data_IF_363874658792
#
_entry.id   IF_363874658792
#
_cell.length_a   1.000
_cell.length_b   1.000
_cell.length_c   1.000
_cell.angle_alpha   90.00
_cell.angle_beta   90.00
_cell.angle_gamma   90.00
#
_symmetry.space_group_name_H-M   'P 1'
#
loop_
_entity.id
_entity.type
_entity.pdbx_description
1 polymer ?
#
# COMPACT_ATOMS: atom_id res chain seq x y z
N UNK A 1 -52.63 -25.11 -9.48
CA UNK A 1 -51.45 -24.99 -9.70
C UNK A 1 -50.15 -23.95 -8.90
N UNK A 2 -49.55 -24.51 -8.02
CA UNK A 2 -48.90 -23.90 -7.14
C UNK A 2 -47.41 -23.02 -7.45
N UNK A 3 -47.26 -22.26 -7.50
CA UNK A 3 -46.08 -21.52 -8.11
C UNK A 3 -45.50 -21.06 -6.65
N UNK A 4 -44.36 -21.91 -5.85
CA UNK A 4 -43.94 -21.25 -4.61
C UNK A 4 -42.32 -20.03 -5.55
N UNK A 5 -42.37 -19.50 -5.53
CA UNK A 5 -41.21 -18.61 -6.66
C UNK A 5 -39.98 -18.55 -5.26
N UNK A 6 -39.02 -19.04 -5.36
CA UNK A 6 -38.03 -18.89 -4.34
C UNK A 6 -37.26 -18.13 -4.58
N UNK A 7 -37.19 -17.17 -3.99
CA UNK A 7 -36.40 -16.07 -3.98
C UNK A 7 -35.12 -16.45 -3.50
N UNK A 8 -34.26 -16.89 -4.26
CA UNK A 8 -32.51 -16.83 -4.05
C UNK A 8 -32.59 -16.32 -2.64
N UNK A 9 -31.83 -16.60 -1.62
CA UNK A 9 -31.19 -15.71 -0.61
C UNK A 9 -29.60 -15.22 -1.34
N UNK A 10 -29.65 -13.99 -1.59
CA UNK A 10 -28.32 -13.60 -2.28
C UNK A 10 -27.38 -13.73 -0.96
N UNK A 11 -26.29 -14.93 -1.01
CA UNK A 11 -25.36 -15.06 -0.25
C UNK A 11 -24.63 -14.04 0.56
N UNK A 12 -24.62 -14.03 1.71
CA UNK A 12 -23.86 -12.76 2.42
C UNK A 12 -22.67 -12.69 1.99
N UNK A 13 -21.93 -11.78 1.48
CA UNK A 13 -20.92 -12.22 0.62
C UNK A 13 -19.38 -12.48 1.66
N UNK A 14 -19.16 -13.46 1.28
CA UNK A 14 -18.01 -14.42 1.96
C UNK A 14 -16.83 -12.93 2.55
N UNK A 15 -16.41 -12.74 3.43
CA UNK A 15 -15.67 -12.07 4.20
C UNK A 15 -14.27 -11.57 3.13
N UNK A 16 -13.92 -11.25 2.39
CA UNK A 16 -12.79 -10.88 1.46
C UNK A 16 -11.46 -10.98 2.77
N UNK A 17 -10.38 -11.62 2.47
CA UNK A 17 -9.49 -11.32 3.61
C UNK A 17 -9.23 -10.23 3.97
N UNK A 18 -7.84 -9.68 4.87
CA UNK A 18 -7.75 -8.39 5.47
C UNK A 18 -6.61 -7.49 4.20
N UNK A 19 -6.91 -6.72 3.60
CA UNK A 19 -5.71 -5.63 3.21
C UNK A 19 -5.10 -5.16 3.68
N UNK A 20 -3.96 -5.00 3.76
CA UNK A 20 -2.66 -4.19 4.91
C UNK A 20 -1.57 -3.39 4.10
N UNK A 21 -1.65 -1.96 3.79
CA UNK A 21 -0.93 -1.36 2.98
C UNK A 21 0.07 -0.66 3.66
N UNK A 22 1.55 -0.67 3.96
CA UNK A 22 2.29 0.52 4.52
C UNK A 22 2.87 1.42 3.78
N UNK A 23 2.66 2.70 4.48
CA UNK A 23 2.97 4.12 3.44
C UNK A 23 3.71 4.78 4.49
N UNK A 24 4.39 5.88 3.65
CA UNK A 24 5.29 6.92 4.23
C UNK A 24 7.18 7.03 3.33
N UNK A 25 7.42 8.13 3.72
CA UNK A 25 8.33 8.90 3.21
C UNK A 25 9.64 7.62 3.28
N UNK A 26 10.88 7.73 2.39
CA UNK A 26 12.46 7.17 2.13
C UNK A 26 13.15 6.57 4.05
N UNK A 27 13.11 5.61 3.24
CA UNK A 27 14.13 5.43 5.03
C UNK A 27 12.86 5.58 6.25
N UNK A 28 11.74 5.35 6.22
CA UNK A 28 10.47 5.02 7.89
C UNK A 28 10.98 3.72 7.64
N UNK A 29 11.27 2.94 7.63
CA UNK A 29 11.56 1.51 8.03
C UNK A 29 10.04 0.43 7.76
N UNK A 30 9.11 0.70 6.34
CA UNK A 30 8.24 0.07 5.79
C UNK A 30 8.43 -1.07 5.96
N UNK A 31 9.24 -1.51 5.07
CA UNK A 31 9.19 -3.01 4.41
C UNK A 31 10.00 -3.65 6.02
N UNK A 32 10.54 -3.10 7.05
CA UNK A 32 10.64 -3.55 8.63
C UNK A 32 9.22 -3.85 8.69
N UNK A 33 8.78 -2.89 9.56
CA UNK A 33 7.60 -3.03 9.81
C UNK A 33 6.27 -4.09 9.50
N UNK A 34 6.38 -4.12 8.14
CA UNK A 34 5.50 -4.84 7.07
C UNK A 34 6.17 -6.98 7.19
N UNK A 35 7.21 -6.66 7.54
CA UNK A 35 8.12 -8.24 8.45
C UNK A 35 7.58 -8.67 9.03
N UNK A 36 7.64 -7.99 10.10
CA UNK A 36 7.26 -7.99 11.50
C UNK A 36 6.18 -8.43 11.78
N UNK A 37 4.94 -7.65 11.23
CA UNK A 37 3.87 -7.59 11.18
C UNK A 37 3.13 -9.12 10.62
N UNK A 38 3.66 -9.17 9.40
CA UNK A 38 3.93 -10.78 8.39
C UNK A 38 4.32 -12.25 9.16
N UNK A 39 5.69 -11.97 10.01
CA UNK A 39 6.00 -12.98 10.68
C UNK A 39 5.00 -13.39 11.68
N UNK A 40 4.95 -12.18 12.62
CA UNK A 40 3.55 -11.79 14.02
C UNK A 40 2.14 -12.96 13.32
N UNK A 41 1.82 -12.59 12.58
CA UNK A 41 0.44 -13.08 11.80
C UNK A 41 0.56 -14.33 11.46
N UNK A 42 1.80 -14.52 11.12
CA UNK A 42 2.09 -16.41 10.75
C UNK A 42 2.24 -17.33 11.45
N UNK A 43 3.04 -16.62 12.33
CA UNK A 43 3.09 -17.25 13.85
C UNK A 43 1.67 -17.70 14.53
N UNK A 44 0.54 -16.83 14.85
CA UNK A 44 -0.95 -16.76 15.12
C UNK A 44 -1.52 -17.77 14.14
N UNK A 45 -0.86 -18.20 12.99
CA UNK A 45 -1.82 -19.19 12.52
C UNK A 45 -2.61 -18.87 10.65
N UNK A 46 -2.46 -17.66 10.89
CA UNK A 46 -3.10 -16.08 9.61
C UNK A 46 -2.36 -17.19 7.98
N UNK A 47 -3.04 -17.64 6.96
CA UNK A 47 -2.50 -17.36 6.12
C UNK A 47 -1.73 -15.75 5.20
N UNK A 48 -0.42 -15.66 5.57
CA UNK A 48 -0.11 -14.28 4.99
C UNK A 48 0.78 -13.96 3.98
N UNK A 49 0.32 -13.49 2.76
CA UNK A 49 1.31 -12.90 2.11
C UNK A 49 1.82 -11.75 2.25
N UNK A 50 2.74 -11.68 2.09
CA UNK A 50 3.88 -10.20 1.71
C UNK A 50 4.04 -10.06 0.50
N UNK A 51 3.85 -8.32 0.20
CA UNK A 51 4.51 -8.23 -1.47
C UNK A 51 4.86 -6.80 -1.09
N UNK A 52 5.19 -5.66 -2.51
CA UNK A 52 5.48 -4.59 -2.57
C UNK A 52 5.00 -4.45 -3.83
N UNK A 53 5.16 -2.69 -3.62
CA UNK A 53 4.81 -2.20 -5.07
C UNK A 53 5.66 -0.86 -5.22
N UNK A 54 6.43 -0.28 -6.96
CA UNK A 54 6.18 -1.31 -7.44
C UNK A 54 6.96 -2.77 -7.68
N UNK A 55 6.33 -3.64 -8.37
CA UNK A 55 6.56 -4.86 -8.21
C UNK A 55 5.16 -6.07 -7.72
N UNK A 56 5.85 -7.33 -7.75
CA UNK A 56 4.90 -8.42 -6.65
C UNK A 56 4.63 -9.24 -8.22
N UNK A 57 4.87 -9.66 -8.97
CA UNK A 57 4.88 -10.38 -10.34
C UNK A 57 5.80 -9.89 -11.33
N UNK A 58 6.42 -11.23 -11.94
CA UNK A 58 7.03 -10.58 -12.99
C UNK A 58 7.09 -9.42 -14.20
N UNK A 59 5.72 -9.42 -14.68
CA UNK A 59 5.62 -8.44 -15.28
C UNK A 59 5.71 -7.21 -14.70
N UNK A 60 5.35 -6.81 -13.38
CA UNK A 60 5.05 -5.48 -12.24
C UNK A 60 6.61 -5.22 -11.93
N UNK A 61 7.59 -6.66 -12.31
CA UNK A 61 8.99 -6.33 -11.65
C UNK A 61 9.77 -5.69 -12.84
N UNK A 62 9.45 -6.24 -14.03
CA UNK A 62 10.02 -5.38 -15.78
C UNK A 62 9.40 -4.35 -15.26
N UNK A 63 8.18 -3.18 -15.06
CA UNK A 63 8.11 -2.05 -14.84
C UNK A 63 8.56 -1.50 -13.56
N UNK A 64 8.49 -1.90 -12.68
CA UNK A 64 10.08 -1.67 -11.37
C UNK A 64 11.06 -0.90 -12.01
N UNK A 65 11.39 -2.18 -12.42
CA UNK A 65 13.31 -1.87 -13.38
C UNK A 65 13.02 -0.36 -14.01
N UNK A 66 12.31 -0.26 -15.26
CA UNK A 66 12.36 1.13 -15.54
C UNK A 66 12.00 2.17 -14.72
N UNK A 67 10.96 2.19 -13.73
CA UNK A 67 10.99 2.95 -13.21
C UNK A 67 11.58 3.93 -11.86
N UNK A 68 12.26 2.53 -11.54
CA UNK A 68 13.30 2.61 -10.52
C UNK A 68 14.42 2.88 -11.17
N UNK A 69 15.00 2.89 -12.25
CA UNK A 69 16.57 2.95 -12.46
C UNK A 69 16.86 4.19 -13.10
N UNK A 70 17.91 4.81 -11.83
CA UNK A 70 19.25 6.05 -12.53
C UNK A 70 18.97 6.29 -14.22
N UNK A 71 19.56 5.28 -14.94
CA UNK A 71 19.86 5.79 -16.51
C UNK A 71 18.51 6.47 -17.12
N UNK A 72 17.09 6.36 -16.37
CA UNK A 72 15.56 6.81 -16.86
C UNK A 72 15.44 8.38 -16.46
N UNK A 73 16.98 9.10 -15.24
CA UNK A 73 16.30 10.52 -14.92
C UNK A 73 15.94 11.39 -16.16
N UNK A 74 15.11 11.97 -15.65
CA UNK A 74 14.04 12.57 -16.70
C UNK A 74 12.97 12.43 -17.44
N UNK A 75 12.47 10.73 -16.81
CA UNK A 75 11.30 9.69 -17.56
C UNK A 75 10.25 10.63 -17.08
N UNK A 76 9.49 11.16 -18.14
CA UNK A 76 8.10 11.83 -18.21
C UNK A 76 7.54 11.31 -17.05
N UNK A 77 6.52 12.28 -16.04
CA UNK A 77 5.95 12.15 -15.01
C UNK A 77 4.56 11.43 -15.04
N UNK A 78 4.25 11.96 -16.61
CA UNK A 78 2.47 10.92 -17.13
C UNK A 78 2.95 9.48 -17.48
N UNK A 79 4.26 9.15 -17.89
CA UNK A 79 4.83 8.15 -18.48
C UNK A 79 5.29 7.34 -16.96
N UNK A 80 5.54 7.75 -16.40
CA UNK A 80 5.93 7.11 -14.49
C UNK A 80 5.00 6.94 -13.60
N UNK A 81 3.59 7.87 -13.68
CA UNK A 81 2.32 7.55 -13.21
C UNK A 81 1.52 6.28 -13.89
N UNK A 82 1.60 6.28 -15.00
CA UNK A 82 1.11 4.99 -15.90
C UNK A 82 1.73 3.99 -15.47
N UNK A 83 2.89 3.85 -15.84
CA UNK A 83 3.57 2.49 -14.99
C UNK A 83 3.76 2.03 -14.00
N UNK A 84 3.54 2.56 -13.17
CA UNK A 84 3.22 2.69 -11.73
C UNK A 84 1.88 1.86 -11.50
N UNK A 85 0.65 2.43 -11.77
CA UNK A 85 -0.57 2.45 -12.11
C UNK A 85 -0.92 0.69 -13.18
N UNK A 86 -0.48 0.28 -14.06
CA UNK A 86 -0.12 -0.93 -14.99
C UNK A 86 0.70 -1.95 -13.95
N UNK A 87 1.67 -1.36 -13.19
CA UNK A 87 2.41 -2.59 -12.41
C UNK A 87 1.50 -2.69 -11.24
N UNK A 88 0.67 -1.91 -11.46
CA UNK A 88 -0.27 -2.32 -9.68
C UNK A 88 -1.48 -3.08 -10.48
N UNK A 89 -2.25 -2.43 -11.41
CA UNK A 89 -3.46 -3.46 -12.31
C UNK A 89 -2.62 -4.88 -12.62
N UNK A 90 -1.57 -5.16 -12.67
CA UNK A 90 -1.00 -6.85 -12.62
C UNK A 90 -0.87 -7.56 -11.57
N UNK A 91 -0.10 -6.56 -10.65
CA UNK A 91 -0.11 -7.14 -9.55
C UNK A 91 -1.75 -7.51 -8.29
N UNK A 92 -2.18 -6.65 -8.19
CA UNK A 92 -3.81 -6.88 -8.22
C UNK A 92 -4.26 -8.29 -8.33
N UNK A 93 -4.51 -7.86 -9.88
CA UNK A 93 -5.26 -9.25 -10.79
C UNK A 93 -4.28 -9.99 -10.42
N UNK A 94 -3.14 -10.67 -10.39
CA UNK A 94 -2.40 -12.21 -10.37
C UNK A 94 -2.23 -12.44 -8.78
N UNK A 95 -2.12 -11.29 -8.03
CA UNK A 95 -1.43 -11.43 -6.07
C UNK A 95 -2.25 -11.19 -5.39
N UNK A 96 -2.70 -10.54 -5.24
CA UNK A 96 -3.37 -9.24 -4.22
C UNK A 96 -5.16 -9.92 -4.34
N UNK A 97 -6.15 -9.76 -5.11
CA UNK A 97 -6.83 -10.06 -5.51
C UNK A 97 -7.38 -11.59 -5.34
N UNK A 98 -6.70 -12.35 -5.68
CA UNK A 98 -6.82 -13.72 -5.76
C UNK A 98 -6.18 -14.43 -4.11
N UNK A 99 -5.48 -13.67 -3.74
CA UNK A 99 -4.95 -13.52 -1.97
C UNK A 99 -6.18 -13.51 -0.84
N UNK A 100 -6.82 -12.31 -1.44
CA UNK A 100 -7.88 -11.77 -0.68
C UNK A 100 -9.41 -12.96 -0.76
N UNK A 101 -8.94 -13.09 -2.09
CA UNK A 101 -10.84 -13.74 -2.65
C UNK A 101 -10.46 -15.91 -1.57
N UNK A 102 -9.71 -15.84 -1.00
CA UNK A 102 -9.60 -17.35 -0.29
C UNK A 102 -8.92 -17.07 1.34
N UNK A 103 -9.21 -15.46 1.50
CA UNK A 103 -9.54 -15.43 3.03
C UNK A 103 -8.24 -14.49 3.87
N UNK A 104 -6.99 -14.96 3.07
CA UNK A 104 -5.35 -14.27 3.11
C UNK A 104 -5.45 -12.89 4.05
N UNK A 105 -4.24 -13.01 4.95
CA UNK A 105 -4.00 -11.22 4.94
C UNK A 105 -2.78 -11.24 4.23
N UNK A 106 -3.29 -9.97 3.45
CA UNK A 106 -2.37 -9.26 2.76
C UNK A 106 -1.90 -8.08 2.96
N UNK A 107 -0.38 -8.45 3.14
CA UNK A 107 0.63 -6.67 3.43
C UNK A 107 1.43 -6.60 2.28
N UNK A 108 1.15 -4.96 2.12
CA UNK A 108 2.13 -4.20 0.65
C UNK A 108 2.71 -3.61 1.31
N UNK A 109 4.05 -3.32 1.51
CA UNK A 109 4.75 -1.96 1.08
C UNK A 109 4.73 -1.56 0.15
N UNK A 110 3.82 -0.15 0.23
CA UNK A 110 3.22 0.63 -0.52
C UNK A 110 2.31 0.49 -1.60
N UNK A 111 1.43 1.07 -2.07
CA UNK A 111 0.05 1.03 -2.70
C UNK A 111 -0.08 2.11 -3.37
N UNK A 112 -1.62 2.59 -3.55
CA UNK A 112 -2.00 3.83 -4.48
C UNK A 112 -2.01 5.14 -3.68
N UNK A 113 -2.03 5.43 -2.19
CA UNK A 113 -1.48 6.47 -1.60
C UNK A 113 0.11 7.04 -2.22
N UNK A 114 1.02 6.23 -2.15
CA UNK A 114 2.50 6.30 -2.54
C UNK A 114 2.34 7.06 -4.47
N UNK A 115 1.25 6.45 -5.29
CA UNK A 115 1.32 7.04 -6.29
C UNK A 115 0.88 8.61 -6.36
N UNK A 116 -0.12 8.63 -5.11
CA UNK A 116 -0.84 9.88 -4.88
C UNK A 116 -0.16 11.45 -4.61
N UNK A 117 0.64 10.51 -3.23
CA UNK A 117 2.00 11.05 -3.20
C UNK A 117 2.92 11.96 -4.01
N UNK A 118 3.47 10.53 -4.58
CA UNK A 118 4.66 11.23 -5.30
C UNK A 118 4.22 11.68 -6.99
N UNK A 119 3.37 11.38 -7.57
CA UNK A 119 3.11 11.64 -8.52
C UNK A 119 1.74 12.27 -8.98
N UNK A 120 0.81 12.45 -7.88
CA UNK A 120 -0.01 13.16 -7.94
C UNK A 120 0.31 14.62 -7.21
N UNK A 121 0.90 14.79 -6.13
CA UNK A 121 1.50 15.96 -5.21
C UNK A 121 2.74 16.45 -5.71
N UNK A 122 3.82 15.86 -5.41
CA UNK A 122 5.44 16.37 -5.76
C UNK A 122 5.82 16.28 -6.98
N UNK A 123 5.13 15.34 -8.46
CA UNK A 123 5.15 15.72 -9.63
C UNK A 123 4.25 16.29 -10.04
N UNK A 124 3.35 16.69 -9.29
CA UNK A 124 1.95 18.25 -9.80
C UNK A 124 1.03 17.66 -10.99
N UNK A 125 0.64 16.17 -11.15
CA UNK A 125 0.13 15.97 -12.18
C UNK A 125 -1.63 16.03 -11.28
N UNK A 126 -1.65 16.39 -10.44
CA UNK A 126 -3.02 16.46 -9.22
C UNK A 126 -3.34 15.29 -8.84
N UNK A 127 -3.62 15.11 -7.56
CA UNK A 127 -4.38 13.96 -6.41
C UNK A 127 -4.92 13.05 -6.92
N UNK A 128 -6.32 13.88 -7.62
CA UNK A 128 -7.44 13.38 -8.21
C UNK A 128 -7.61 12.34 -9.38
N UNK A 129 -6.40 13.25 -10.60
CA UNK A 129 -6.30 12.30 -11.69
C UNK A 129 -5.66 11.00 -11.41
N UNK A 130 -4.39 11.08 -10.34
CA UNK A 130 -3.73 10.03 -9.60
C UNK A 130 -4.69 9.12 -9.40
N UNK A 131 -5.27 9.58 -8.41
CA UNK A 131 -6.54 8.54 -8.10
C UNK A 131 -7.26 8.02 -8.63
N UNK A 132 -7.83 8.42 -9.80
CA UNK A 132 -8.79 7.83 -10.32
C UNK A 132 -8.22 6.73 -11.37
N UNK A 133 -7.03 7.07 -12.27
CA UNK A 133 -6.34 6.13 -12.67
C UNK A 133 -6.18 5.07 -11.88
N UNK A 134 -5.93 5.17 -10.54
CA UNK A 134 -5.53 3.91 -10.36
C UNK A 134 -6.58 3.32 -9.49
N UNK A 135 -8.14 3.82 -9.19
CA UNK A 135 -8.71 3.30 -8.81
C UNK A 135 -9.56 2.63 -9.92
N UNK A 136 -9.23 2.94 -10.93
CA UNK A 136 -9.44 2.00 -12.20
C UNK A 136 -8.66 0.69 -12.68
N UNK A 137 -7.64 1.10 -12.43
CA UNK A 137 -6.13 -0.17 -12.19
C UNK A 137 -6.22 -0.69 -11.43
N UNK A 138 -6.93 -0.86 -10.14
CA UNK A 138 -7.00 -1.43 -9.36
C UNK A 138 -8.36 -2.74 -8.44
N UNK A 139 -9.23 -2.30 -9.49
CA UNK A 139 -10.78 -2.31 -9.88
C UNK A 139 -11.29 -1.88 -8.27
N UNK A 140 -11.39 -0.64 -7.97
CA UNK A 140 -11.54 -0.51 -6.92
C UNK A 140 -11.18 -0.89 -5.54
N UNK A 141 -9.81 -1.54 -5.23
CA UNK A 141 -9.63 -2.29 -4.14
C UNK A 141 -8.80 -1.34 -3.52
N UNK A 142 -9.28 -1.09 -2.25
CA UNK A 142 -8.75 -0.31 -1.44
C UNK A 142 -8.14 -1.17 -0.59
N UNK A 143 -7.51 -0.77 0.64
CA UNK A 143 -6.71 -1.40 1.57
C UNK A 143 -7.74 -1.03 3.19
N UNK A 144 -8.06 -2.30 3.89
CA UNK A 144 -9.26 -1.73 5.10
C UNK A 144 -7.79 -1.44 5.86
N UNK A 145 -6.59 -1.20 5.96
CA UNK A 145 -6.14 -0.32 7.09
C UNK A 145 -4.52 0.15 6.04
N UNK A 146 -4.21 1.68 6.05
CA UNK A 146 -3.31 2.22 5.87
C UNK A 146 -2.39 2.67 6.57
N UNK A 147 -1.77 1.77 7.06
CA UNK A 147 -0.31 1.68 8.53
C UNK A 147 1.00 3.23 8.00
N UNK A 148 0.34 4.38 7.76
CA UNK A 148 1.72 5.16 7.78
C UNK A 148 2.56 5.40 9.03
N UNK A 149 3.78 5.39 8.09
CA UNK A 149 4.61 5.31 8.86
C UNK A 149 5.81 6.85 9.26
N UNK A 150 5.47 8.26 9.79
CA UNK A 150 5.74 9.07 9.90
C UNK A 150 6.90 9.62 10.11
N UNK A 151 7.94 9.94 9.39
CA UNK A 151 9.33 10.87 9.35
C UNK A 151 9.59 11.88 8.55
N UNK A 152 10.47 12.63 9.38
CA UNK A 152 10.90 13.93 8.41
C UNK A 152 11.50 13.26 7.22
N UNK A 153 11.47 14.19 6.08
CA UNK A 153 12.41 13.50 4.66
C UNK A 153 13.82 13.92 5.03
N UNK A 154 14.27 14.46 5.83
CA UNK A 154 15.80 14.73 6.11
C UNK A 154 16.22 13.28 6.77
N UNK A 155 15.46 13.11 7.77
CA UNK A 155 15.69 11.75 8.80
C UNK A 155 15.53 10.23 7.85
N UNK A 156 15.03 10.36 7.11
CA UNK A 156 14.54 9.85 6.37
C UNK A 156 15.44 9.06 5.25
N UNK A 157 15.93 10.36 4.71
CA UNK A 157 16.97 9.79 3.66
C UNK A 157 18.02 9.90 4.17
N UNK A 158 18.58 10.45 4.97
CA UNK A 158 19.52 9.87 6.02
C UNK A 158 19.77 8.78 6.35
N UNK A 159 18.80 7.58 6.64
CA UNK A 159 18.77 6.01 5.75
C UNK A 159 19.40 5.23 4.76
N UNK A 160 18.63 6.40 3.86
CA UNK A 160 18.69 5.47 2.49
C UNK A 160 20.19 4.99 2.26
N UNK A 161 20.75 3.87 1.63
CA UNK A 161 21.72 3.59 1.13
C UNK A 161 21.72 2.91 -0.27
N UNK A 162 22.59 3.38 -1.10
CA UNK A 162 22.30 3.37 -2.50
C UNK A 162 20.84 4.15 -2.96
N UNK A 163 20.54 5.40 -3.32
CA UNK A 163 19.47 5.42 -4.04
C UNK A 163 18.93 5.20 -5.52
N UNK A 164 17.86 4.87 -5.22
CA UNK A 164 17.32 4.82 -7.16
C UNK A 164 17.25 6.27 -7.44
N UNK A 165 16.54 5.74 -8.48
CA UNK A 165 15.69 7.17 -9.05
C UNK A 165 14.94 8.07 -8.81
N UNK A 166 13.90 7.30 -8.07
CA UNK A 166 13.11 8.17 -7.19
C UNK A 166 13.76 8.49 -5.93
N UNK A 167 14.49 8.03 -5.00
CA UNK A 167 15.39 8.33 -3.69
C UNK A 167 16.51 9.39 -4.00
N UNK A 168 16.63 9.77 -5.21
CA UNK A 168 17.95 10.35 -5.52
C UNK A 168 17.02 12.06 -5.96
N UNK A 169 16.07 12.30 -5.79
CA UNK A 169 15.22 13.44 -5.66
C UNK A 169 15.44 14.40 -4.63
N UNK A 170 15.88 15.91 -4.96
CA UNK A 170 15.91 16.23 -3.86
C UNK A 170 15.45 16.31 -2.53
N UNK A 171 15.89 16.55 -1.31
CA UNK A 171 14.81 16.69 0.07
C UNK A 171 13.58 17.56 -0.07
N UNK A 172 13.58 18.74 -1.06
CA UNK A 172 12.20 19.54 -1.13
C UNK A 172 11.28 18.62 -1.71
N UNK A 173 11.14 17.90 -2.84
CA UNK A 173 11.20 16.79 -3.50
C UNK A 173 9.99 16.08 -2.15
N UNK A 174 11.03 15.08 -1.39
CA UNK A 174 10.26 14.51 -0.30
C UNK A 174 9.59 14.83 0.48
N UNK A 175 10.30 16.50 1.11
CA UNK A 175 9.51 16.84 2.27
C UNK A 175 7.73 17.42 1.22
N UNK A 176 8.02 17.58 0.28
CA UNK A 176 6.10 17.50 -0.29
C UNK A 176 5.76 16.20 -0.44
N UNK A 177 6.68 15.22 -0.30
CA UNK A 177 5.45 13.70 -0.40
C UNK A 177 4.95 13.35 0.90
N UNK A 178 5.82 13.78 2.01
CA UNK A 178 5.89 13.66 3.46
C UNK A 178 4.53 14.32 3.73
N UNK A 179 4.30 15.53 3.31
CA UNK A 179 3.14 16.52 3.35
C UNK A 179 1.80 15.60 3.32
N UNK A 180 1.85 15.30 1.49
CA UNK A 180 1.06 14.63 1.08
C UNK A 180 0.49 13.48 1.85
N UNK A 181 1.38 13.11 2.25
CA UNK A 181 1.07 11.43 2.82
C UNK A 181 0.18 12.27 4.70
N UNK A 182 0.51 12.98 4.86
CA UNK A 182 -0.03 13.49 6.28
C UNK A 182 -1.59 13.81 5.70
N UNK A 183 -1.79 14.76 5.11
CA UNK A 183 -2.83 14.91 4.23
C UNK A 183 -3.77 14.21 3.63
N UNK A 184 -3.60 12.92 3.09
CA UNK A 184 -4.25 11.64 3.19
C UNK A 184 -5.30 11.07 4.13
N UNK A 185 -3.75 10.65 5.27
CA UNK A 185 -3.97 10.22 6.46
C UNK A 185 -4.98 11.57 7.09
N UNK A 186 -5.26 12.50 7.29
CA UNK A 186 -6.26 13.43 8.00
C UNK A 186 -7.20 13.63 7.37
N UNK A 187 -7.49 12.95 5.84
CA UNK A 187 -8.56 13.07 5.03
C UNK A 187 -9.67 12.14 5.39
N UNK A 188 -9.00 10.43 6.31
CA UNK A 188 -9.81 9.84 5.98
C UNK A 188 -8.82 8.85 7.57
N UNK A 189 -9.20 9.40 8.65
CA UNK A 189 -8.52 8.63 10.04
C UNK A 189 -8.88 7.18 10.31
N UNK A 190 -10.18 6.97 9.55
CA UNK A 190 -10.38 5.68 10.09
C UNK A 190 -10.05 4.54 8.83
N UNK A 191 -9.55 4.83 7.86
CA UNK A 191 -8.38 3.91 7.23
C UNK A 191 -6.95 3.72 7.93
N UNK A 192 -6.60 5.03 8.30
CA UNK A 192 -5.14 5.36 8.57
C UNK A 192 -4.78 4.48 10.01
N UNK A 193 -3.63 4.03 10.31
CA UNK A 193 -3.00 3.85 11.32
C UNK A 193 -1.62 4.64 11.23
N UNK A 194 -1.39 6.28 11.58
CA UNK A 194 -0.47 7.12 11.43
C UNK A 194 0.46 7.03 12.74
N UNK A 195 1.51 6.54 12.92
CA UNK A 195 2.67 6.52 13.78
C UNK A 195 3.76 6.84 13.32
N UNK A 196 4.55 7.93 14.27
CA UNK A 196 5.76 8.25 14.22
C UNK A 196 6.75 7.88 14.17
N UNK A 197 7.89 7.30 13.29
CA UNK A 197 8.66 6.27 12.97
C UNK A 197 10.18 6.95 14.00
N UNK A 198 9.92 7.48 14.50
CA UNK A 198 11.16 7.92 15.62
C UNK A 198 11.33 6.94 17.48
N UNK A 199 10.23 6.05 17.10
CA UNK A 199 10.30 5.06 18.52
C UNK A 199 11.11 4.12 18.08
N UNK A 200 11.11 3.34 19.29
CA UNK A 200 11.68 1.95 19.31
C UNK A 200 10.95 1.17 18.11
N UNK A 201 11.35 0.46 17.57
CA UNK A 201 11.21 -0.58 16.40
C UNK A 201 9.74 -1.82 16.77
N UNK A 202 10.31 -1.96 18.18
CA UNK A 202 9.51 -3.40 19.05
C UNK A 202 8.21 -2.64 19.24
N UNK A 203 8.39 -1.37 19.60
CA UNK A 203 6.99 -0.67 19.87
C UNK A 203 6.07 -0.43 18.69
N UNK A 204 6.59 0.48 18.22
CA UNK A 204 5.58 0.41 16.91
C UNK A 204 5.14 -0.82 16.11
N UNK A 205 5.87 -1.72 16.19
CA UNK A 205 5.41 -3.32 15.59
C UNK A 205 4.14 -3.76 16.71
N UNK A 206 4.42 -3.79 17.75
CA UNK A 206 3.16 -4.11 18.85
C UNK A 206 2.07 -3.29 18.30
N UNK A 207 1.77 -2.03 18.17
CA UNK A 207 1.01 -1.24 17.82
C UNK A 207 0.16 -1.70 16.52
N UNK A 208 1.10 -1.38 15.60
CA UNK A 208 0.40 -2.22 14.69
C UNK A 208 0.06 -3.64 14.26
N UNK A 209 0.62 -4.38 15.23
CA UNK A 209 -0.08 -6.06 15.08
C UNK A 209 -1.45 -5.45 15.95
N UNK A 210 -0.88 -5.10 16.87
CA UNK A 210 -2.66 -4.33 18.30
C UNK A 210 -3.97 -4.25 17.32
N UNK A 211 -3.40 -3.38 16.24
CA UNK A 211 -4.59 -2.72 15.74
C UNK A 211 -5.42 -3.73 14.19
N UNK A 212 -4.10 -4.49 14.34
CA UNK A 212 -4.60 -5.26 12.72
C UNK A 212 -5.36 -6.99 13.39
N UNK A 213 -4.77 -6.91 14.83
CA UNK A 213 -5.43 -8.21 15.28
C UNK A 213 -6.96 -7.72 15.54
N UNK A 214 -6.89 -6.27 15.48
CA UNK A 214 -8.53 -5.30 16.17
C UNK A 214 -9.52 -5.98 15.10
N UNK A 215 -9.20 -5.56 14.10
CA UNK A 215 -9.46 -6.02 12.59
C UNK A 215 -10.20 -7.07 12.16
N UNK A 216 -8.76 -8.06 12.47
CA UNK A 216 -9.46 -9.63 12.23
C UNK A 216 -10.17 -10.12 13.31
N UNK A 217 -10.67 -9.54 14.50
CA UNK A 217 -11.67 -9.98 15.40
C UNK A 217 -13.11 -9.53 14.94
N UNK A 218 -12.80 -8.54 14.63
CA UNK A 218 -13.92 -7.58 13.99
C UNK A 218 -14.88 -7.81 12.57
N UNK A 219 -14.14 -9.12 11.79
CA UNK A 219 -14.53 -9.74 11.00
C UNK A 219 -15.28 -11.03 11.38
N UNK A 220 -16.09 -11.16 10.33
CA UNK A 220 -17.20 -12.40 10.70
C UNK A 220 -15.84 -13.66 10.19
N UNK A 221 -15.31 -14.58 10.87
CA UNK A 221 -15.14 -15.60 10.68
C UNK A 221 -16.02 -16.26 9.41
N UNK A 222 -14.98 -17.12 8.11
CA UNK A 222 -15.86 -17.65 7.21
C UNK A 222 -16.07 -18.90 7.15
#
# INVERSE_FOLDING_TARGET
>A
MTSVSSAAAADAPCARGLFVAFEGGEGAGKSTQARLLADALRAAGHEVVLTREPGGTPAAEAMRAVVLDPQFAGLDARAEALLYAASRAEHVARLIAPALGRGAVVITDRYVDSSIAYQGVARGLGPDVVGQINLWATGSLQPDLTVLLDVEAAAGLARVVEPNRLESEPEAFHAVVVQAFRALAFGDPDRYLALPAVGERDDIAAAILARVESLLRARPTP
#
